data_IF_298989439383
#
_entry.id   IF_298989439383
#
_cell.length_a   1.000
_cell.length_b   1.000
_cell.length_c   1.000
_cell.angle_alpha   90.00
_cell.angle_beta   90.00
_cell.angle_gamma   90.00
#
_symmetry.space_group_name_H-M   'P 1'
#
loop_
_entity.id
_entity.type
_entity.pdbx_description
1 polymer ?
#
# COMPACT_ATOMS: atom_id res chain seq x y z
N UNK A 1 -12.88 -21.97 -9.06
CA UNK A 1 -12.55 -20.49 -9.15
C UNK A 1 -13.90 -19.68 -8.57
N UNK A 2 -14.21 -19.19 -7.30
CA UNK A 2 -15.45 -19.02 -6.54
C UNK A 2 -15.66 -17.22 -6.97
N UNK A 3 -16.86 -17.72 -7.60
CA UNK A 3 -17.78 -16.36 -8.05
C UNK A 3 -17.16 -15.12 -7.47
N UNK A 4 -16.79 -14.95 -6.17
CA UNK A 4 -16.15 -13.99 -5.33
C UNK A 4 -15.60 -13.39 -5.98
N UNK A 5 -14.26 -13.86 -6.50
CA UNK A 5 -12.62 -12.92 -6.97
C UNK A 5 -13.50 -12.70 -8.82
N UNK A 6 -14.08 -13.52 -8.76
CA UNK A 6 -15.02 -12.68 -10.49
C UNK A 6 -15.75 -11.58 -10.30
N UNK A 7 -16.38 -11.47 -9.01
CA UNK A 7 -17.39 -10.02 -9.02
C UNK A 7 -16.55 -8.89 -8.45
N UNK A 8 -15.53 -9.37 -7.70
CA UNK A 8 -14.11 -8.20 -7.35
C UNK A 8 -13.51 -7.21 -8.73
N UNK A 9 -12.97 -8.60 -9.53
CA UNK A 9 -12.86 -7.83 -11.00
C UNK A 9 -13.56 -7.35 -12.01
N UNK A 10 -14.74 -7.51 -11.96
CA UNK A 10 -15.83 -6.71 -12.60
C UNK A 10 -16.04 -5.63 -12.13
N UNK A 11 -15.95 -5.37 -10.86
CA UNK A 11 -16.25 -4.14 -9.91
C UNK A 11 -15.86 -3.38 -10.09
N UNK A 12 -14.00 -3.78 -10.44
CA UNK A 12 -12.95 -2.59 -10.56
C UNK A 12 -12.64 -2.02 -12.22
N UNK A 13 -12.99 -3.12 -13.06
CA UNK A 13 -13.28 -2.93 -14.45
C UNK A 13 -14.13 -2.03 -15.19
N UNK A 14 -15.20 -2.19 -14.48
CA UNK A 14 -16.81 -1.32 -15.47
C UNK A 14 -17.72 -0.37 -13.91
N UNK A 15 -16.97 0.60 -13.42
CA UNK A 15 -17.50 1.64 -12.92
C UNK A 15 -17.88 2.62 -13.37
N UNK A 16 -18.90 2.92 -14.21
CA UNK A 16 -19.29 4.01 -14.68
C UNK A 16 -19.67 4.87 -13.72
N UNK A 17 -19.25 6.32 -13.47
CA UNK A 17 -19.82 7.43 -12.37
C UNK A 17 -21.10 7.64 -12.52
N UNK A 18 -22.03 7.32 -11.44
CA UNK A 18 -23.53 7.06 -11.14
C UNK A 18 -23.92 7.79 -10.19
N UNK A 19 -23.80 9.00 -9.97
CA UNK A 19 -24.40 9.55 -8.81
C UNK A 19 -26.14 9.05 -9.34
N UNK A 20 -26.97 9.12 -8.04
CA UNK A 20 -28.26 8.92 -7.58
C UNK A 20 -28.58 7.60 -7.25
N UNK A 21 -29.01 7.15 -5.72
CA UNK A 21 -30.26 7.23 -5.28
C UNK A 21 -30.04 7.29 -3.24
N UNK A 22 -31.03 8.16 -3.16
CA UNK A 22 -30.69 8.72 -1.95
C UNK A 22 -32.22 8.06 -1.47
N UNK A 23 -32.44 7.75 0.00
CA UNK A 23 -33.85 8.03 0.88
C UNK A 23 -34.30 6.36 1.06
N UNK A 24 -34.55 6.25 2.02
CA UNK A 24 -35.45 5.77 3.10
C UNK A 24 -36.13 4.41 3.52
N UNK A 25 -35.59 4.28 4.88
CA UNK A 25 -36.21 3.32 5.94
C UNK A 25 -35.55 3.46 7.42
N UNK A 26 -36.63 3.57 8.11
CA UNK A 26 -36.65 3.58 9.48
C UNK A 26 -36.91 3.10 10.58
N UNK A 27 -36.60 2.65 11.70
CA UNK A 27 -36.99 2.31 13.21
C UNK A 27 -36.56 1.00 13.13
N UNK A 28 -36.94 0.53 14.45
CA UNK A 28 -36.48 -0.80 15.25
C UNK A 28 -35.71 -0.85 16.12
N UNK A 29 -35.74 -0.43 17.70
CA UNK A 29 -34.87 -0.77 18.64
C UNK A 29 -35.36 -2.04 19.00
N UNK A 30 -34.20 -2.69 19.78
CA UNK A 30 -34.32 -3.40 21.02
C UNK A 30 -33.14 -3.58 21.57
N UNK A 31 -33.38 -3.19 22.94
CA UNK A 31 -32.02 -3.05 24.03
C UNK A 31 -32.26 -4.38 24.76
N UNK A 32 -31.22 -4.95 25.01
CA UNK A 32 -30.81 -6.03 25.79
C UNK A 32 -29.63 -5.65 26.99
N UNK A 33 -29.70 -5.81 28.12
CA UNK A 33 -28.74 -5.68 29.03
C UNK A 33 -28.70 -7.30 29.52
N UNK A 34 -27.08 -6.69 29.91
CA UNK A 34 -26.67 -7.90 30.43
C UNK A 34 -25.57 -7.49 31.33
N UNK A 35 -26.34 -7.37 32.96
CA UNK A 35 -24.69 -6.99 33.77
C UNK A 35 -24.06 -8.33 33.97
N UNK A 36 -23.12 -7.67 34.05
CA UNK A 36 -21.51 -8.82 35.19
C UNK A 36 -20.34 -8.26 34.93
N UNK A 37 -20.38 -7.48 36.08
CA UNK A 37 -19.07 -7.27 37.34
C UNK A 37 -17.46 -7.36 36.47
N UNK A 38 -16.85 -6.20 36.61
CA UNK A 38 -15.97 -5.84 37.65
C UNK A 38 -14.57 -5.55 36.33
N UNK A 39 -13.91 -4.38 36.36
CA UNK A 39 -12.95 -3.86 35.58
C UNK A 39 -13.44 -2.89 34.56
N UNK A 40 -13.54 -1.68 35.07
CA UNK A 40 -13.95 -0.47 34.60
C UNK A 40 -13.22 -0.35 33.35
N UNK A 41 -13.15 -1.18 32.25
CA UNK A 41 -13.29 -0.67 30.86
C UNK A 41 -14.07 0.16 30.41
N UNK A 42 -14.20 1.01 29.90
CA UNK A 42 -15.21 2.07 29.79
C UNK A 42 -15.89 1.38 28.54
N UNK A 43 -16.93 1.38 28.74
CA UNK A 43 -17.47 0.47 27.76
C UNK A 43 -17.40 0.92 26.63
N UNK A 44 -16.62 0.80 25.31
CA UNK A 44 -16.66 1.09 24.05
C UNK A 44 -17.84 1.95 23.19
N UNK A 45 -18.02 3.07 23.15
CA UNK A 45 -19.71 3.17 22.45
C UNK A 45 -19.65 3.71 21.09
N UNK A 46 -19.81 1.88 20.70
CA UNK A 46 -20.04 1.81 19.36
C UNK A 46 -21.12 2.38 18.61
N UNK A 47 -21.37 2.65 17.38
CA UNK A 47 -22.38 2.99 16.91
C UNK A 47 -22.36 4.05 15.92
N UNK A 48 -23.28 4.60 14.92
CA UNK A 48 -22.89 5.96 14.26
C UNK A 48 -22.31 5.69 12.74
N UNK A 49 -21.85 6.62 12.94
CA UNK A 49 -20.87 7.05 11.65
C UNK A 49 -19.51 6.60 12.01
N UNK A 50 -18.85 6.48 11.04
CA UNK A 50 -17.22 6.21 10.81
C UNK A 50 -16.63 6.31 9.63
N UNK A 51 -16.31 7.65 9.20
CA UNK A 51 -15.52 8.23 7.97
C UNK A 51 -13.87 8.14 7.64
N UNK A 52 -14.15 7.41 6.93
CA UNK A 52 -12.91 6.93 5.88
C UNK A 52 -12.62 7.60 4.46
N UNK A 53 -10.64 7.37 4.93
CA UNK A 53 -10.46 8.06 3.72
C UNK A 53 -9.36 7.24 3.83
N UNK A 54 -9.41 6.47 2.47
CA UNK A 54 -7.58 5.87 2.06
C UNK A 54 -7.90 5.10 0.54
N UNK A 55 -7.34 4.35 0.03
CA UNK A 55 -6.95 3.38 -1.17
C UNK A 55 -8.50 2.91 -1.26
N UNK A 56 -8.90 2.70 -2.42
CA UNK A 56 -10.14 1.46 -3.21
C UNK A 56 -9.94 0.61 -2.21
N UNK A 57 -10.92 -0.21 -1.58
CA UNK A 57 -10.50 -1.64 -1.16
C UNK A 57 -10.28 -1.72 0.50
N UNK A 58 -9.41 -0.78 0.78
CA UNK A 58 -8.73 -0.63 2.54
C UNK A 58 -9.78 -0.32 3.25
N UNK A 59 -10.58 0.16 2.80
CA UNK A 59 -11.92 0.37 3.80
C UNK A 59 -12.91 -1.14 4.59
N UNK A 60 -11.99 -1.73 3.70
CA UNK A 60 -12.39 -3.58 4.28
C UNK A 60 -14.20 -3.76 4.41
N UNK A 61 -14.71 -3.16 3.08
CA UNK A 61 -16.09 -3.06 2.69
C UNK A 61 -16.92 -4.47 3.27
N UNK A 62 -15.90 -5.25 2.27
CA UNK A 62 -17.11 -6.66 2.38
C UNK A 62 -16.43 -7.71 3.37
N UNK A 63 -15.16 -7.61 4.06
CA UNK A 63 -14.63 -8.20 5.17
C UNK A 63 -15.37 -7.94 6.39
N UNK A 64 -15.55 -6.42 6.64
CA UNK A 64 -16.26 -5.58 7.51
C UNK A 64 -17.71 -5.53 7.53
N UNK A 65 -18.51 -6.08 6.73
CA UNK A 65 -19.62 -6.18 6.46
C UNK A 65 -20.71 -6.36 7.52
N UNK A 66 -20.30 -7.75 8.05
CA UNK A 66 -21.36 -8.56 9.36
C UNK A 66 -21.25 -7.57 10.67
N UNK A 67 -19.66 -7.06 10.91
CA UNK A 67 -19.40 -6.55 12.11
C UNK A 67 -19.89 -4.90 12.33
N UNK A 68 -19.87 -4.06 11.15
CA UNK A 68 -20.46 -2.82 10.87
C UNK A 68 -22.25 -2.88 11.03
N UNK A 69 -22.00 -3.76 10.76
CA UNK A 69 -23.92 -4.60 10.71
C UNK A 69 -24.54 -4.54 12.18
N UNK A 70 -23.70 -5.63 12.23
CA UNK A 70 -23.72 -6.25 14.28
C UNK A 70 -23.74 -4.81 15.56
N UNK A 71 -22.60 -4.05 14.76
CA UNK A 71 -22.23 -2.48 15.84
C UNK A 71 -23.24 -1.55 15.37
N UNK A 72 -23.99 -1.31 14.29
CA UNK A 72 -24.35 -0.42 14.01
C UNK A 72 -23.66 0.95 13.42
N UNK A 73 -22.77 0.42 12.79
CA UNK A 73 -21.54 1.39 11.87
C UNK A 73 -21.66 1.32 10.42
N UNK A 74 -22.13 2.46 10.27
CA UNK A 74 -22.60 3.48 8.73
C UNK A 74 -20.84 3.82 8.24
N UNK A 75 -20.29 3.07 7.62
CA UNK A 75 -18.82 3.25 7.27
C UNK A 75 -19.47 4.27 6.18
N UNK A 76 -18.64 5.23 5.70
CA UNK A 76 -18.57 6.38 4.90
C UNK A 76 -17.15 6.71 4.20
N UNK A 77 -17.47 5.79 3.26
CA UNK A 77 -15.60 5.61 2.64
C UNK A 77 -16.02 7.02 1.38
N UNK A 78 -14.39 7.05 1.65
CA UNK A 78 -13.81 8.30 0.71
C UNK A 78 -12.31 7.75 0.33
N UNK A 79 -12.28 7.89 -1.30
CA UNK A 79 -11.06 7.11 -1.82
C UNK A 79 -10.25 7.84 -2.20
N UNK A 80 -9.00 8.15 -1.91
CA UNK A 80 -7.82 8.99 -2.26
C UNK A 80 -7.23 8.39 -3.70
N UNK A 81 -6.65 9.54 -4.50
CA UNK A 81 -5.98 9.34 -5.33
C UNK A 81 -4.69 9.68 -5.19
N UNK A 82 -4.21 9.81 -4.57
CA UNK A 82 -3.16 10.47 -4.07
C UNK A 82 -2.34 10.43 -2.71
N UNK A 83 -1.60 10.04 -2.48
CA UNK A 83 -1.03 9.59 -1.06
C UNK A 83 -0.67 10.96 -0.16
N UNK A 84 -0.81 12.35 -0.40
CA UNK A 84 -1.17 13.30 0.08
C UNK A 84 -2.75 13.96 0.42
N UNK A 85 -3.71 13.34 -0.26
CA UNK A 85 -4.56 13.54 -0.28
C UNK A 85 -5.60 13.91 1.19
N UNK A 86 -5.33 13.08 2.14
CA UNK A 86 -5.66 12.96 3.67
C UNK A 86 -5.20 14.39 4.18
N UNK A 87 -3.93 14.89 3.94
CA UNK A 87 -2.82 15.83 4.39
C UNK A 87 -4.22 16.93 3.91
N UNK A 88 -3.27 17.38 2.68
CA UNK A 88 -4.54 18.43 1.53
C UNK A 88 -5.68 18.69 2.63
N UNK A 89 -6.77 17.24 2.82
CA UNK A 89 -8.06 17.94 2.52
C UNK A 89 -8.05 18.41 4.17
N UNK A 90 -7.34 17.86 5.22
CA UNK A 90 -6.89 18.22 6.43
C UNK A 90 -6.94 19.14 6.51
N UNK A 91 -5.87 20.03 5.98
CA UNK A 91 -5.05 21.62 5.51
C UNK A 91 -6.47 22.13 4.80
N UNK A 92 -7.48 21.94 4.24
CA UNK A 92 -8.62 23.04 3.88
C UNK A 92 -9.65 22.73 4.26
N UNK A 93 -9.41 22.63 5.54
CA UNK A 93 -10.64 22.71 6.85
C UNK A 93 -11.27 21.12 6.91
N UNK A 94 -10.92 20.31 6.04
CA UNK A 94 -11.59 18.80 6.43
C UNK A 94 -10.81 18.49 8.12
N UNK A 95 -11.05 18.81 8.83
CA UNK A 95 -10.67 18.96 10.22
C UNK A 95 -11.26 18.24 10.89
N UNK A 96 -11.25 17.14 11.89
CA UNK A 96 -12.76 16.79 12.29
C UNK A 96 -13.80 15.93 11.61
N UNK A 97 -13.59 15.44 10.17
CA UNK A 97 -14.32 14.97 9.17
C UNK A 97 -14.31 13.56 8.57
N UNK A 98 -12.85 13.18 9.42
CA UNK A 98 -12.16 12.31 8.91
C UNK A 98 -11.99 11.16 10.39
N UNK A 99 -12.15 9.94 10.37
CA UNK A 99 -11.92 9.33 11.55
C UNK A 99 -10.73 8.19 11.20
N UNK A 100 -10.66 7.62 10.01
CA UNK A 100 -10.02 6.71 9.60
C UNK A 100 -9.37 7.32 8.41
N UNK A 101 -7.53 7.26 8.30
CA UNK A 101 -6.98 7.50 7.13
C UNK A 101 -6.25 6.04 6.95
N UNK A 102 -5.51 5.83 5.88
CA UNK A 102 -4.92 5.27 5.32
C UNK A 102 -3.86 4.92 4.84
N UNK A 103 -2.33 6.31 5.29
CA UNK A 103 -1.19 6.23 4.54
C UNK A 103 0.25 5.20 4.81
N UNK A 104 0.27 5.17 3.54
CA UNK A 104 1.59 4.64 3.32
C UNK A 104 2.59 4.84 3.85
N UNK A 105 3.61 3.60 4.26
CA UNK A 105 4.73 3.59 4.98
C UNK A 105 5.75 5.29 5.23
N UNK A 106 5.56 5.28 3.75
CA UNK A 106 6.84 6.85 3.57
C UNK A 106 6.08 8.26 3.89
N UNK A 107 4.82 8.14 3.04
CA UNK A 107 4.23 9.49 3.68
C UNK A 107 3.66 9.59 4.99
N UNK A 108 3.40 7.78 5.97
CA UNK A 108 3.28 8.58 7.70
C UNK A 108 4.55 8.82 8.06
N UNK A 109 5.70 8.45 7.74
CA UNK A 109 6.97 8.65 8.41
C UNK A 109 7.21 10.26 8.06
N UNK A 110 6.87 10.86 6.79
CA UNK A 110 7.24 11.79 6.40
C UNK A 110 6.55 13.07 7.39
N UNK A 111 5.30 12.54 7.38
CA UNK A 111 4.30 13.70 8.36
C UNK A 111 4.84 13.21 9.71
N UNK A 112 4.98 12.56 10.35
CA UNK A 112 5.85 12.04 12.08
C UNK A 112 6.91 13.03 11.92
N UNK A 113 7.72 12.99 10.66
CA UNK A 113 8.70 13.72 11.37
C UNK A 113 8.96 15.13 11.06
N UNK A 114 7.71 15.55 9.89
CA UNK A 114 7.07 17.09 10.04
C UNK A 114 6.93 17.75 11.16
N UNK A 115 6.36 17.14 11.97
CA UNK A 115 5.76 17.35 13.12
C UNK A 115 3.92 18.08 12.54
N UNK A 116 3.67 17.44 11.60
CA UNK A 116 2.24 17.43 11.41
C UNK A 116 1.23 16.77 11.96
N UNK A 117 0.25 17.72 12.50
CA UNK A 117 -0.95 16.58 13.73
C UNK A 117 -1.68 16.01 12.46
N UNK A 118 -1.41 15.28 11.89
CA UNK A 118 -2.17 14.75 10.90
C UNK A 118 -3.45 13.52 11.79
N UNK A 119 -2.25 12.70 12.47
CA UNK A 119 -2.69 11.31 13.19
C UNK A 119 -2.17 11.48 14.39
N UNK A 120 -3.26 10.91 15.13
CA UNK A 120 -3.08 11.15 16.84
C UNK A 120 -3.11 9.83 17.44
N UNK A 121 -1.87 9.64 17.86
CA UNK A 121 -1.42 8.46 18.95
C UNK A 121 -2.12 7.60 19.08
N UNK A 122 -2.15 6.30 19.24
CA UNK A 122 -2.83 5.10 19.42
C UNK A 122 -2.28 4.77 21.03
N UNK A 123 -3.92 4.27 21.31
CA UNK A 123 -4.09 3.54 22.51
C UNK A 123 -3.97 1.78 22.59
N UNK A 124 -3.01 1.38 22.25
CA UNK A 124 -2.46 0.24 21.90
C UNK A 124 -3.19 -1.04 23.06
N UNK A 125 -3.71 -0.58 24.14
CA UNK A 125 -4.45 -1.40 24.91
C UNK A 125 -6.00 -1.57 24.12
N UNK A 126 -6.34 -1.00 23.33
CA UNK A 126 -8.16 -0.77 22.72
C UNK A 126 -7.94 -1.72 21.15
N UNK A 127 -6.31 -2.06 21.28
CA UNK A 127 -6.18 -2.51 19.71
C UNK A 127 -5.15 -3.82 20.73
N UNK A 128 -5.43 -5.53 21.02
CA UNK A 128 -5.34 -5.78 21.72
C UNK A 128 -4.30 -7.49 20.65
N UNK A 129 -5.11 -7.50 19.38
CA UNK A 129 -4.97 -7.81 18.01
C UNK A 129 -3.61 -7.99 17.13
N UNK A 130 -3.15 -6.44 17.53
CA UNK A 130 -1.74 -5.85 17.20
C UNK A 130 -0.70 -6.81 17.99
N UNK A 131 -0.75 -7.36 19.11
CA UNK A 131 0.33 -7.80 19.65
C UNK A 131 0.33 -9.54 18.83
N UNK A 132 -0.35 -9.56 17.66
CA UNK A 132 0.09 -10.89 16.70
C UNK A 132 0.73 -10.78 15.21
N UNK A 133 1.17 -8.79 15.04
CA UNK A 133 1.41 -8.51 14.04
C UNK A 133 2.79 -9.40 13.96
N UNK A 134 3.43 -9.31 12.58
CA UNK A 134 4.68 -10.26 12.42
C UNK A 134 5.98 -9.01 13.20
N UNK A 135 7.05 -9.30 13.53
CA UNK A 135 8.16 -8.75 14.22
C UNK A 135 8.19 -7.36 13.41
N UNK A 136 8.36 -7.67 12.05
CA UNK A 136 8.18 -6.15 11.38
C UNK A 136 7.61 -5.23 11.29
N UNK A 137 6.55 -5.47 11.51
CA UNK A 137 5.12 -4.38 12.01
C UNK A 137 4.92 -4.16 13.64
N UNK A 138 5.09 -4.78 14.49
CA UNK A 138 4.75 -4.42 15.82
C UNK A 138 5.81 -2.78 16.39
N UNK A 139 6.71 -2.63 16.07
CA UNK A 139 7.52 -1.62 16.50
C UNK A 139 8.51 -0.96 15.59
N UNK A 140 7.51 -0.87 14.09
CA UNK A 140 7.63 -0.34 12.65
C UNK A 140 8.22 1.11 12.59
N UNK A 141 9.72 1.65 12.55
CA UNK A 141 9.85 2.66 12.40
C UNK A 141 9.03 3.99 12.25
N UNK A 142 8.11 3.65 11.19
CA UNK A 142 7.35 4.25 10.55
C UNK A 142 6.32 4.87 10.75
N UNK A 143 5.79 3.95 12.21
CA UNK A 143 4.66 4.90 12.78
C UNK A 143 5.02 4.99 14.29
N UNK A 144 6.07 4.67 14.80
CA UNK A 144 6.67 5.28 16.09
C UNK A 144 7.20 6.59 16.10
N UNK A 145 6.62 7.55 17.22
CA UNK A 145 7.58 9.10 17.38
C UNK A 145 7.40 8.92 18.82
N UNK A 146 8.56 9.29 19.33
CA UNK A 146 8.88 9.62 20.51
C UNK A 146 7.85 8.59 21.70
N UNK A 147 7.86 7.21 21.56
CA UNK A 147 7.23 5.96 22.07
C UNK A 147 6.01 5.88 21.96
N UNK A 148 5.50 6.80 20.95
CA UNK A 148 3.93 6.70 20.60
C UNK A 148 3.67 5.94 19.32
N UNK A 149 2.84 5.11 19.38
CA UNK A 149 2.24 4.18 17.68
C UNK A 149 0.87 5.42 16.88
N UNK A 150 1.26 5.52 16.16
CA UNK A 150 0.21 6.69 15.28
C UNK A 150 -0.67 5.34 14.12
N UNK A 151 -0.23 3.95 14.22
CA UNK A 151 -0.68 3.58 12.90
C UNK A 151 -0.55 1.94 13.11
N UNK A 152 -1.60 1.44 13.17
CA UNK A 152 -1.70 -0.66 12.93
C UNK A 152 -1.77 -0.87 11.11
N UNK A 153 -0.57 -1.67 11.11
CA UNK A 153 -0.20 -2.16 9.54
C UNK A 153 -1.53 -2.90 9.70
N UNK A 154 -1.80 -3.06 8.26
CA UNK A 154 -3.26 -3.73 7.87
C UNK A 154 -2.67 -4.80 6.31
N UNK A 155 -2.08 -3.91 5.57
CA UNK A 155 -1.47 -4.94 4.45
C UNK A 155 0.29 -4.13 4.03
N UNK A 156 0.99 -5.06 3.46
CA UNK A 156 1.97 -4.96 2.58
C UNK A 156 2.62 -5.45 1.07
N UNK A 157 3.55 -5.17 0.56
CA UNK A 157 3.43 -5.64 -0.55
C UNK A 157 4.94 -5.16 -0.58
N UNK A 158 5.26 -5.59 -2.24
CA UNK A 158 6.62 -5.29 -3.12
C UNK A 158 6.45 -5.00 -4.27
N UNK A 159 7.32 -4.44 -5.16
CA UNK A 159 7.37 -3.76 -6.34
C UNK A 159 8.13 -4.54 -7.15
N UNK A 160 8.09 -6.11 -7.36
CA UNK A 160 9.01 -6.44 -8.36
C UNK A 160 9.15 -6.08 -9.54
N UNK A 161 9.77 -6.97 -10.32
CA UNK A 161 9.76 -7.02 -12.29
C UNK A 161 8.62 -8.25 -11.72
N UNK A 162 7.63 -8.16 -12.94
CA UNK A 162 6.60 -8.88 -13.26
C UNK A 162 6.91 -9.58 -14.48
N UNK A 163 6.98 -10.92 -15.02
CA UNK A 163 8.31 -11.41 -15.97
C UNK A 163 6.96 -12.18 -16.62
N UNK A 164 7.40 -12.76 -18.19
CA UNK A 164 6.79 -13.98 -19.05
C UNK A 164 8.26 -15.01 -18.57
N UNK A 165 8.01 -15.87 -17.97
CA UNK A 165 8.82 -17.24 -17.31
C UNK A 165 9.35 -18.22 -18.50
N UNK A 166 8.74 -17.98 -19.61
CA UNK A 166 9.02 -18.88 -21.03
C UNK A 166 10.06 -17.98 -21.85
N UNK A 167 9.82 -16.87 -21.45
CA UNK A 167 11.07 -15.91 -22.77
C UNK A 167 12.17 -15.82 -21.11
N UNK A 168 12.15 -15.44 -20.18
CA UNK A 168 12.85 -15.08 -19.49
C UNK A 168 13.43 -15.98 -17.79
N UNK A 169 14.24 -16.75 -17.54
CA UNK A 169 14.07 -17.58 -16.34
C UNK A 169 14.35 -17.10 -15.09
N UNK A 170 15.29 -15.54 -15.45
CA UNK A 170 15.64 -14.77 -14.21
C UNK A 170 15.54 -13.53 -14.71
N UNK A 171 15.67 -12.53 -13.68
CA UNK A 171 15.73 -11.42 -13.81
C UNK A 171 17.38 -11.07 -13.77
N UNK A 172 17.91 -9.74 -14.83
CA UNK A 172 19.24 -9.38 -14.23
C UNK A 172 19.47 -9.27 -12.89
N UNK A 173 20.98 -9.11 -13.33
CA UNK A 173 21.81 -8.77 -11.68
C UNK A 173 20.81 -7.60 -11.25
N UNK A 174 21.08 -6.22 -11.74
CA UNK A 174 20.51 -5.28 -11.62
C UNK A 174 19.88 -4.05 -12.37
N UNK A 175 18.95 -3.50 -12.17
CA UNK A 175 18.51 -2.59 -12.88
C UNK A 175 18.66 -2.24 -14.10
N UNK A 176 20.04 -1.20 -13.90
CA UNK A 176 21.10 -0.98 -14.48
C UNK A 176 21.47 -1.80 -16.11
N UNK A 177 21.57 -3.23 -15.64
CA UNK A 177 21.30 -4.51 -17.15
C UNK A 177 20.51 -4.29 -17.90
N UNK A 178 19.37 -3.68 -17.50
CA UNK A 178 18.03 -4.02 -18.70
C UNK A 178 18.46 -2.52 -19.76
N UNK A 179 20.03 -1.72 -19.82
CA UNK A 179 20.00 -1.60 -20.79
C UNK A 179 20.86 -2.21 -22.12
N UNK A 180 21.00 -3.36 -21.54
CA UNK A 180 21.29 -4.97 -22.75
C UNK A 180 20.46 -4.55 -23.81
N UNK A 181 21.00 -4.80 -25.06
CA UNK A 181 20.42 -4.52 -26.60
C UNK A 181 19.38 -5.84 -26.20
N UNK A 182 19.67 -6.65 -25.87
CA UNK A 182 18.75 -8.38 -25.70
C UNK A 182 17.58 -7.70 -24.63
N UNK A 183 17.15 -6.87 -23.88
CA UNK A 183 16.17 -5.70 -23.72
C UNK A 183 14.96 -5.53 -24.92
N UNK A 184 15.55 -5.32 -25.72
CA UNK A 184 15.09 -3.84 -26.47
C UNK A 184 13.86 -4.87 -26.86
N UNK A 185 12.40 -3.55 -26.60
CA UNK A 185 11.02 -3.73 -26.50
C UNK A 185 10.49 -5.02 -26.34
N UNK A 186 10.87 -4.77 -24.36
CA UNK A 186 10.93 -5.80 -24.03
C UNK A 186 10.29 -5.37 -22.54
N UNK A 187 10.11 -4.40 -22.35
CA UNK A 187 10.06 -3.41 -20.70
C UNK A 187 9.04 -2.75 -20.88
N UNK A 188 8.20 -2.86 -20.13
CA UNK A 188 6.89 -1.79 -19.59
C UNK A 188 7.23 -1.75 -18.50
N UNK A 189 7.17 -0.16 -18.07
CA UNK A 189 7.56 0.44 -16.11
C UNK A 189 6.51 0.98 -15.72
N UNK A 190 6.41 1.02 -14.92
CA UNK A 190 4.90 1.69 -13.96
C UNK A 190 5.43 3.43 -14.33
N UNK A 191 4.04 4.46 -14.43
CA UNK A 191 4.20 5.60 -14.16
C UNK A 191 4.72 6.04 -12.76
N UNK A 192 5.47 5.63 -12.12
CA UNK A 192 5.94 5.71 -10.75
C UNK A 192 6.95 6.51 -10.80
N UNK A 193 7.58 7.81 -10.52
CA UNK A 193 8.45 9.05 -10.44
C UNK A 193 9.56 8.33 -9.57
N UNK A 194 9.10 8.07 -8.35
CA UNK A 194 9.72 7.60 -7.03
C UNK A 194 10.24 6.33 -6.99
N UNK A 195 9.22 5.58 -7.29
CA UNK A 195 9.81 4.10 -7.22
C UNK A 195 11.09 3.72 -8.56
N UNK A 196 10.86 4.20 -9.46
CA UNK A 196 11.82 4.01 -10.35
C UNK A 196 13.19 4.69 -10.29
N UNK A 197 13.25 5.98 -9.74
CA UNK A 197 14.09 6.91 -9.64
C UNK A 197 15.00 5.96 -8.29
N UNK A 198 14.56 5.30 -7.17
CA UNK A 198 14.50 4.39 -6.22
C UNK A 198 15.94 3.37 -6.60
N UNK A 199 14.52 2.80 -7.75
CA UNK A 199 15.01 1.38 -7.79
C UNK A 199 17.13 1.72 -8.79
N UNK A 200 16.70 2.58 -9.56
CA UNK A 200 17.93 2.93 -10.38
C UNK A 200 19.55 3.64 -9.21
N UNK A 201 18.73 4.51 -8.74
CA UNK A 201 19.35 5.06 -7.46
C UNK A 201 20.46 3.71 -6.83
N UNK A 202 19.81 2.54 -6.40
CA UNK A 202 20.04 1.92 -5.60
C UNK A 202 21.25 0.78 -6.55
N UNK A 203 20.35 0.70 -7.78
CA UNK A 203 21.78 -0.09 -8.87
C UNK A 203 22.88 0.59 -9.12
N UNK A 204 22.61 1.83 -9.30
CA UNK A 204 24.67 3.03 -8.89
C UNK A 204 24.73 2.51 -7.96
N UNK A 205 24.58 2.02 -6.73
CA UNK A 205 24.83 2.01 -5.68
C UNK A 205 24.68 3.23 -4.66
N UNK A 206 23.95 4.19 -5.22
CA UNK A 206 23.56 5.36 -4.00
C UNK A 206 23.78 4.85 -2.93
N UNK A 207 24.61 5.71 -1.43
CA UNK A 207 24.25 5.42 -0.12
C UNK A 207 22.85 5.48 0.17
N UNK A 208 22.18 6.74 -0.25
CA UNK A 208 20.54 7.01 0.27
C UNK A 208 20.09 7.17 -0.99
N UNK A 209 19.51 5.69 -1.43
CA UNK A 209 18.33 6.29 -2.67
C UNK A 209 17.54 7.03 -2.98
N UNK A 210 16.65 7.40 -1.38
CA UNK A 210 16.09 8.34 -1.49
C UNK A 210 16.22 9.99 -1.23
N UNK A 211 17.76 10.21 -1.36
CA UNK A 211 18.13 11.40 -0.64
C UNK A 211 19.29 11.62 -1.32
N UNK A 212 19.35 11.82 -3.08
CA UNK A 212 20.29 12.30 -3.73
C UNK A 212 20.27 13.48 -4.08
N UNK A 213 21.54 14.41 -4.39
CA UNK A 213 21.97 15.13 -4.53
C UNK A 213 21.41 15.65 -5.83
N UNK A 214 21.31 16.92 -6.49
CA UNK A 214 21.88 17.02 -8.00
C UNK A 214 22.17 16.51 -9.16
N UNK A 215 23.42 15.92 -8.72
CA UNK A 215 24.29 15.52 -9.50
C UNK A 215 24.02 14.37 -9.51
N UNK A 216 23.55 13.45 -8.31
CA UNK A 216 23.23 12.16 -8.46
C UNK A 216 22.38 11.84 -8.81
N UNK A 217 20.84 12.66 -8.84
CA UNK A 217 20.09 12.62 -9.33
C UNK A 217 19.90 12.73 -11.34
N UNK A 218 21.13 13.71 -11.63
CA UNK A 218 21.46 13.17 -13.17
C UNK A 218 22.10 12.14 -13.41
N UNK A 219 22.88 11.56 -12.18
CA UNK A 219 23.68 10.01 -12.92
C UNK A 219 22.36 9.23 -13.02
N UNK A 220 21.29 9.07 -11.87
CA UNK A 220 20.26 8.50 -12.31
C UNK A 220 19.43 8.56 -13.55
N UNK A 221 18.93 9.45 -13.99
CA UNK A 221 18.33 9.90 -14.94
C UNK A 221 19.29 9.39 -16.26
N UNK A 222 20.31 9.78 -16.04
CA UNK A 222 21.52 9.31 -17.81
C UNK A 222 21.16 8.03 -17.46
N UNK A 223 21.37 7.00 -16.08
CA UNK A 223 21.34 5.52 -16.60
C UNK A 223 19.96 5.18 -16.82
N UNK A 224 18.97 5.46 -16.18
CA UNK A 224 17.33 5.30 -16.98
C UNK A 224 17.60 5.81 -18.48
N UNK A 225 18.26 6.83 -18.87
CA UNK A 225 17.82 6.89 -20.90
C UNK A 225 18.51 6.22 -21.76
N UNK A 226 19.55 5.02 -21.06
CA UNK A 226 20.12 3.74 -21.54
C UNK A 226 19.19 2.92 -21.81
N UNK A 227 18.08 2.63 -20.84
CA UNK A 227 17.02 1.71 -21.11
C UNK A 227 16.23 2.34 -21.89
N UNK A 228 15.69 3.64 -22.52
CA UNK A 228 14.87 3.81 -23.10
C UNK A 228 14.99 2.92 -24.49
N UNK A 229 15.77 2.99 -25.48
CA UNK A 229 15.33 1.86 -26.40
C UNK A 229 14.85 0.84 -26.75
N UNK A 230 14.80 0.53 -24.85
CA UNK A 230 14.27 -1.34 -24.41
C UNK A 230 12.92 -0.98 -24.51
N UNK A 231 11.96 0.26 -23.29
CA UNK A 231 10.95 0.45 -23.10
C UNK A 231 9.77 0.55 -24.16
N UNK A 232 9.01 -0.34 -23.85
CA UNK A 232 7.84 0.00 -25.44
C UNK A 232 6.92 0.97 -24.79
N UNK A 233 6.70 1.02 -23.22
CA UNK A 233 5.78 2.14 -22.82
C UNK A 233 5.49 2.35 -21.48
N UNK A 234 5.46 3.45 -20.55
CA UNK A 234 4.77 3.66 -19.50
C UNK A 234 3.35 3.01 -19.58
N UNK A 235 2.94 2.61 -18.42
CA UNK A 235 2.07 1.59 -17.81
C UNK A 235 1.29 3.38 -17.17
N UNK A 236 0.35 3.70 -17.03
CA UNK A 236 -0.59 4.31 -16.21
C UNK A 236 -0.69 4.01 -14.89
N UNK A 237 -1.12 2.79 -14.84
CA UNK A 237 -1.67 1.91 -13.87
C UNK A 237 -0.87 0.31 -13.75
N UNK A 238 -0.97 -0.29 -12.13
CA UNK A 238 -0.74 -1.47 -12.59
C UNK A 238 -1.76 -2.54 -13.40
N UNK A 239 -2.90 -1.87 -13.93
CA UNK A 239 -3.57 -2.77 -14.57
C UNK A 239 -3.34 -2.37 -15.62
N UNK A 240 -3.08 -1.27 -16.26
CA UNK A 240 -2.24 -1.17 -17.84
C UNK A 240 -1.02 -2.05 -18.05
N UNK A 241 -0.38 -1.72 -17.27
CA UNK A 241 1.21 -2.13 -17.02
C UNK A 241 1.08 -4.06 -17.45
N UNK A 242 -0.57 -5.03 -16.57
CA UNK A 242 -0.42 -6.13 -16.67
C UNK A 242 -1.46 -6.54 -18.09
N UNK A 243 -2.07 -5.35 -18.80
CA UNK A 243 -2.64 -5.17 -19.91
C UNK A 243 -1.61 -5.65 -20.97
N UNK A 244 -0.50 -4.71 -20.93
CA UNK A 244 0.53 -4.45 -21.88
C UNK A 244 1.22 -6.01 -22.12
N UNK A 245 1.36 -6.70 -20.74
CA UNK A 245 2.08 -7.73 -20.06
C UNK A 245 1.22 -9.39 -21.32
N UNK A 246 0.23 -9.13 -20.65
CA UNK A 246 -1.02 -10.29 -21.04
C UNK A 246 -0.78 -10.17 -22.35
N UNK A 247 -1.06 -9.13 -22.91
CA UNK A 247 -0.98 -8.65 -25.19
C UNK A 247 0.16 -9.35 -25.43
N UNK A 248 1.44 -9.38 -24.64
CA UNK A 248 2.66 -9.60 -24.97
C UNK A 248 3.22 -8.96 -25.67
N UNK A 249 3.30 -7.72 -25.92
CA UNK A 249 3.58 -5.84 -26.41
C UNK A 249 4.92 -5.94 -25.86
N UNK A 250 5.13 -6.24 -24.35
CA UNK A 250 5.90 -6.22 -23.17
C UNK A 250 6.11 -7.68 -22.88
N UNK A 251 7.89 -7.67 -22.36
CA UNK A 251 7.10 -9.23 -21.56
C UNK A 251 8.12 -9.31 -20.18
N UNK A 252 8.49 -7.69 -19.84
CA UNK A 252 8.79 -7.53 -18.29
C UNK A 252 8.55 -6.51 -17.65
N UNK A 253 7.18 -6.53 -17.25
CA UNK A 253 7.24 -5.25 -15.87
C UNK A 253 7.92 -4.81 -14.82
N UNK A 254 8.27 -3.39 -15.04
CA UNK A 254 9.64 -3.08 -13.98
C UNK A 254 8.95 -2.10 -12.94
N UNK A 255 8.67 -2.16 -11.70
CA UNK A 255 8.12 -1.38 -10.56
C UNK A 255 6.48 -2.19 -10.55
N UNK A 256 6.42 -3.66 -10.54
CA UNK A 256 5.06 -4.07 -10.84
C UNK A 256 4.67 -4.65 -9.50
N UNK A 257 3.61 -5.56 -9.72
CA UNK A 257 3.05 -6.14 -8.22
C UNK A 257 2.32 -7.03 -8.51
N UNK A 258 2.61 -7.96 -8.07
CA UNK A 258 2.67 -9.76 -7.80
C UNK A 258 0.91 -10.33 -8.30
N UNK A 259 0.16 -8.94 -7.78
CA UNK A 259 -1.08 -9.59 -8.78
C UNK A 259 -1.30 -9.61 -10.02
N UNK A 260 -0.27 -8.48 -10.71
CA UNK A 260 -0.55 -8.95 -12.04
C UNK A 260 -0.26 -9.82 -12.62
N UNK A 261 0.80 -11.36 -11.80
CA UNK A 261 0.53 -12.43 -11.81
C UNK A 261 -1.04 -13.32 -11.93
N UNK A 262 -1.83 -12.96 -10.95
CA UNK A 262 -2.57 -13.13 -10.52
C UNK A 262 -3.76 -13.17 -12.04
N UNK A 263 -3.93 -11.39 -12.08
CA UNK A 263 -4.63 -11.31 -13.32
C UNK A 263 -4.13 -11.90 -14.43
N UNK A 264 -3.02 -11.99 -15.00
CA UNK A 264 -2.52 -12.62 -16.54
C UNK A 264 -3.16 -14.20 -16.16
N UNK A 265 -2.85 -14.73 -15.49
CA UNK A 265 -3.40 -16.15 -15.00
C UNK A 265 -4.77 -16.55 -15.42
N UNK A 266 -5.90 -15.18 -14.68
CA UNK A 266 -6.92 -15.31 -15.32
C UNK A 266 -7.45 -15.63 -16.87
N UNK A 267 -6.40 -14.64 -17.37
CA UNK A 267 -6.46 -14.04 -19.06
C UNK A 267 -5.65 -15.19 -19.98
N UNK A 268 -5.27 -16.64 -19.19
CA UNK A 268 -4.88 -17.72 -19.82
C UNK A 268 -3.02 -17.40 -19.87
N UNK A 269 -2.55 -15.97 -19.33
CA UNK A 269 -0.94 -16.06 -19.69
C UNK A 269 -0.32 -16.75 -18.04
N UNK A 270 0.75 -16.95 -18.39
CA UNK A 270 1.75 -17.64 -16.68
C UNK A 270 2.54 -15.93 -17.04
N UNK A 271 2.69 -15.43 -15.97
CA UNK A 271 3.32 -14.30 -15.68
C UNK A 271 4.43 -14.63 -14.17
N UNK A 272 5.35 -14.53 -13.59
CA UNK A 272 5.73 -14.50 -12.96
C UNK A 272 6.73 -13.11 -11.85
N UNK A 273 7.21 -13.26 -10.68
CA UNK A 273 7.69 -12.54 -10.18
C UNK A 273 9.10 -12.50 -9.79
N UNK A 274 9.33 -11.91 -9.72
CA UNK A 274 11.44 -11.36 -9.66
C UNK A 274 12.14 -10.14 -9.38
N UNK A 275 13.22 -10.31 -9.00
CA UNK A 275 14.11 -9.13 -8.63
C UNK A 275 15.16 -9.21 -8.86
N UNK A 276 15.88 -8.34 -9.65
CA UNK A 276 17.49 -8.32 -9.88
C UNK A 276 18.12 -8.54 -8.42
N UNK A 277 18.65 -9.54 -8.69
CA UNK A 277 19.76 -10.26 -7.99
C UNK A 277 20.31 -9.61 -6.86
N UNK A 278 21.05 -8.32 -6.95
CA UNK A 278 21.74 -7.78 -6.28
C UNK A 278 21.13 -6.08 -5.77
N UNK A 279 20.21 -6.10 -6.25
CA UNK A 279 19.45 -4.56 -6.09
C UNK A 279 18.21 -4.62 -5.36
N UNK A 280 17.94 -5.86 -5.27
CA UNK A 280 16.48 -6.20 -4.77
C UNK A 280 15.22 -5.18 -5.24
N UNK A 281 14.09 -5.11 -4.20
CA UNK A 281 13.42 -4.15 -4.46
C UNK A 281 12.97 -3.30 -3.45
N UNK A 282 12.08 -2.64 -3.15
CA UNK A 282 11.31 -2.65 -2.28
C UNK A 282 10.23 -2.13 -2.11
N UNK A 283 9.76 -2.34 -0.60
CA UNK A 283 8.65 -2.80 0.30
C UNK A 283 7.22 -1.44 0.20
N UNK A 284 6.41 -1.65 0.48
CA UNK A 284 5.54 -0.90 1.05
C UNK A 284 4.33 -1.43 1.85
N UNK A 285 3.96 -0.42 2.53
CA UNK A 285 2.75 -1.24 4.05
C UNK A 285 2.21 0.37 4.43
N UNK A 286 0.67 -0.31 3.80
CA UNK A 286 -0.45 0.56 4.71
C UNK A 286 -0.77 0.01 5.91
N UNK A 287 -1.15 1.87 6.49
CA UNK A 287 -1.80 1.39 7.93
C UNK A 287 -3.21 1.97 8.51
N UNK A 288 -3.64 1.82 8.93
CA UNK A 288 -4.83 2.21 9.17
C UNK A 288 -4.26 3.34 10.85
N UNK A 289 -4.54 4.35 10.52
CA UNK A 289 -4.47 5.86 11.77
C UNK A 289 -6.08 6.70 11.66
N UNK A 290 -5.84 6.70 12.79
CA UNK A 290 -7.23 7.84 13.41
C UNK A 290 -6.44 9.41 13.16
N UNK A 291 -7.86 9.55 12.29
CA UNK A 291 -6.93 11.39 12.51
C UNK A 291 -7.16 12.30 13.81
N UNK A 292 -6.33 12.96 13.87
CA UNK A 292 -6.53 13.94 15.17
C UNK A 292 -7.96 14.83 14.59
N UNK A 293 -8.42 14.69 16.39
CA UNK A 293 -10.07 14.71 16.07
C UNK A 293 -10.96 14.53 15.39
N UNK A 294 -10.79 13.29 14.93
CA UNK A 294 -11.81 12.08 15.34
C UNK A 294 -12.80 12.64 15.89
N UNK A 295 -14.10 12.52 15.59
CA UNK A 295 -15.30 12.30 15.66
C UNK A 295 -15.86 11.07 16.64
N UNK A 296 -15.25 9.67 16.16
CA UNK A 296 -16.14 8.59 15.95
C UNK A 296 -15.29 7.82 16.78
N UNK A 297 -13.85 8.25 17.41
CA UNK A 297 -12.78 7.34 17.65
C UNK A 297 -13.00 6.27 18.14
N UNK A 298 -14.29 5.84 18.93
CA UNK A 298 -14.72 4.51 19.57
C UNK A 298 -14.90 3.31 18.30
N UNK A 299 -15.62 4.01 17.38
CA UNK A 299 -15.62 3.31 16.06
C UNK A 299 -14.52 3.03 15.48
N UNK A 300 -13.58 3.83 15.33
CA UNK A 300 -12.24 3.60 14.56
C UNK A 300 -11.54 2.83 15.48
N UNK A 301 -11.68 2.74 16.32
CA UNK A 301 -10.60 2.12 17.22
C UNK A 301 -11.20 0.14 17.38
N UNK A 302 -12.32 0.22 17.45
CA UNK A 302 -13.36 -0.94 17.47
C UNK A 302 -13.03 -1.84 15.95
N UNK A 303 -12.81 -0.81 14.92
CA UNK A 303 -12.74 -1.32 13.16
C UNK A 303 -11.57 -1.63 12.79
N UNK A 304 -10.10 -1.33 14.01
CA UNK A 304 -8.80 -1.42 13.64
C UNK A 304 -8.90 -2.62 14.51
N UNK A 305 -9.20 -3.12 15.41
CA UNK A 305 -9.46 -4.14 16.30
C UNK A 305 -9.90 -5.29 15.55
N UNK A 306 -10.78 -5.45 15.12
CA UNK A 306 -11.75 -6.14 14.13
C UNK A 306 -10.83 -6.36 12.50
N UNK A 307 -10.27 -5.76 12.03
CA UNK A 307 -9.63 -5.96 10.74
C UNK A 307 -7.77 -6.47 11.66
N UNK A 308 -7.64 -5.71 12.41
CA UNK A 308 -6.32 -6.71 12.68
C UNK A 308 -6.84 -8.07 13.64
N UNK A 309 -7.71 -8.62 13.59
CA UNK A 309 -7.63 -9.88 13.65
C UNK A 309 -7.39 -11.32 12.63
N UNK A 310 -6.62 -12.35 13.06
CA UNK A 310 -6.52 -12.95 12.27
C UNK A 310 -7.31 -13.11 11.03
N UNK A 311 -8.25 -14.03 11.35
CA UNK A 311 -9.19 -14.21 9.99
C UNK A 311 -9.52 -13.00 8.91
N UNK A 312 -9.53 -11.99 9.77
CA UNK A 312 -10.55 -10.52 9.04
C UNK A 312 -8.72 -10.05 8.22
N UNK A 313 -7.65 -10.00 8.82
CA UNK A 313 -6.65 -9.55 8.22
C UNK A 313 -6.41 -10.37 6.76
N UNK A 314 -6.64 -11.91 6.91
CA UNK A 314 -6.50 -12.82 6.00
C UNK A 314 -7.51 -12.61 5.34
N UNK A 315 -8.60 -12.36 5.50
CA UNK A 315 -9.60 -12.22 4.23
C UNK A 315 -8.95 -10.83 3.96
N UNK A 316 -9.26 -9.73 4.27
CA UNK A 316 -8.22 -7.83 3.83
C UNK A 316 -7.51 -8.51 2.63
N UNK A 317 -6.12 -8.89 3.41
CA UNK A 317 -4.81 -9.28 2.68
C UNK A 317 -5.29 -10.12 0.95
N UNK A 318 -6.25 -11.14 1.45
CA UNK A 318 -6.47 -12.09 -0.03
C UNK A 318 -7.34 -10.82 -0.86
N UNK A 319 -8.59 -10.15 -0.59
CA UNK A 319 -9.64 -9.65 -0.84
C UNK A 319 -8.28 -8.47 -2.21
N UNK A 320 -6.87 -7.52 -1.35
CA UNK A 320 -6.23 -6.43 -1.83
C UNK A 320 -5.05 -7.31 -2.25
N UNK A 321 -5.43 -9.05 -2.67
CA UNK A 321 -4.33 -9.77 -3.13
C UNK A 321 -2.63 -9.19 -2.67
N UNK A 322 -2.50 -8.90 -1.05
CA UNK A 322 -1.31 -8.49 -0.93
C UNK A 322 -1.06 -9.63 0.28
N UNK A 323 0.11 -8.70 0.67
CA UNK A 323 1.05 -9.63 1.97
C UNK A 323 -0.16 -9.33 3.39
N UNK A 324 -0.46 -10.22 4.46
CA UNK A 324 -1.02 -10.03 5.48
C UNK A 324 0.29 -9.40 6.56
N UNK A 325 -0.29 -8.80 7.67
CA UNK A 325 0.70 -7.98 8.66
C UNK A 325 0.55 -8.78 9.73
N UNK A 326 -0.63 -9.84 9.97
CA UNK A 326 -0.72 -10.63 11.18
C UNK A 326 -0.28 -11.69 11.07
N UNK A 327 0.57 -12.21 11.94
CA UNK A 327 1.48 -13.53 11.77
C UNK A 327 0.49 -15.22 11.40
N UNK A 328 -0.64 -14.87 12.68
CA UNK A 328 -1.22 -16.14 12.37
C UNK A 328 -2.36 -16.26 11.14
N UNK A 329 -2.57 -14.80 10.55
CA UNK A 329 -3.50 -14.79 9.40
C UNK A 329 -2.61 -15.64 8.20
N UNK A 330 -1.26 -15.48 8.31
CA UNK A 330 -0.28 -16.29 7.03
C UNK A 330 -1.20 -17.78 6.09
N UNK A 331 -1.38 -18.66 7.57
CA UNK A 331 -1.96 -19.85 7.90
C UNK A 331 -3.42 -20.38 7.04
N UNK A 332 -3.92 -18.74 7.15
CA UNK A 332 -5.41 -18.67 6.91
C UNK A 332 -5.25 -18.43 5.13
N UNK A 333 -4.36 -17.90 4.74
CA UNK A 333 -4.45 -17.67 3.26
C UNK A 333 -4.04 -18.79 2.31
N UNK A 334 -4.53 -18.59 1.58
CA UNK A 334 -4.10 -19.15 0.30
C UNK A 334 -2.49 -19.02 -0.05
N UNK A 335 -1.83 -20.80 -0.20
CA UNK A 335 -0.89 -20.69 -1.10
C UNK A 335 -0.17 -20.05 -1.98
N UNK A 336 -1.11 -19.50 -2.92
CA UNK A 336 -0.94 -19.62 -4.40
C UNK A 336 -0.41 -17.83 -4.50
N UNK A 337 -1.44 -17.42 -3.37
CA UNK A 337 -1.06 -15.72 -2.94
C UNK A 337 0.26 -15.72 -1.66
N UNK A 338 0.37 -16.18 -1.03
CA UNK A 338 1.71 -16.23 0.10
C UNK A 338 2.49 -16.14 -0.26
N UNK A 339 2.78 -17.47 -1.22
CA UNK A 339 4.24 -17.37 -2.51
C UNK A 339 4.59 -16.18 -3.09
N UNK A 340 3.91 -15.48 -3.59
CA UNK A 340 3.96 -14.27 -4.18
C UNK A 340 4.87 -13.07 -3.54
N UNK A 341 5.26 -13.12 -2.15
CA UNK A 341 5.23 -12.21 -1.20
C UNK A 341 6.63 -12.90 -0.44
N UNK A 342 7.88 -12.14 -0.40
CA UNK A 342 8.68 -12.39 0.72
C UNK A 342 8.83 -12.62 2.05
N UNK A 343 8.07 -13.14 2.90
CA UNK A 343 7.59 -13.25 4.20
C UNK A 343 8.56 -13.38 5.29
N UNK A 344 9.53 -13.83 4.64
CA UNK A 344 10.92 -14.23 5.53
C UNK A 344 11.48 -12.67 5.91
N UNK A 345 10.62 -12.10 5.18
CA UNK A 345 11.63 -10.05 5.22
C UNK A 345 10.72 -10.10 6.80
N UNK A 346 9.39 -10.09 6.85
CA UNK A 346 8.64 -9.31 7.71
C UNK A 346 8.85 -10.49 8.96
N UNK A 347 9.42 -11.66 8.89
CA UNK A 347 10.05 -12.36 10.11
C UNK A 347 11.11 -11.75 10.64
N UNK A 348 11.68 -11.32 10.23
CA UNK A 348 12.96 -10.72 10.70
C UNK A 348 12.88 -9.64 11.70
N UNK A 349 14.17 -10.07 13.31
CA UNK A 349 13.44 -8.86 14.02
C UNK A 349 13.95 -7.52 13.74
N UNK A 350 12.91 -6.66 13.83
CA UNK A 350 13.90 -4.70 14.15
C UNK A 350 13.34 -4.96 12.37
N UNK A 351 12.39 -5.48 11.79
CA UNK A 351 11.52 -5.30 10.73
C UNK A 351 12.25 -5.61 9.89
N UNK A 352 13.48 -5.88 9.32
CA UNK A 352 14.29 -6.32 8.07
C UNK A 352 14.24 -5.33 7.16
N UNK A 353 14.49 -5.23 5.88
CA UNK A 353 14.31 -4.43 4.70
C UNK A 353 13.33 -3.35 5.24
N UNK A 354 11.95 -3.98 5.54
CA UNK A 354 10.75 -3.03 4.88
C UNK A 354 11.36 -1.86 6.32
N UNK A 355 11.72 -1.96 7.32
CA UNK A 355 12.40 -0.87 8.77
C UNK A 355 13.13 0.33 8.17
N UNK A 356 13.83 -0.43 7.15
CA UNK A 356 14.95 0.65 6.86
C UNK A 356 15.05 1.13 5.58
N UNK A 357 14.08 0.88 4.37
CA UNK A 357 13.90 1.16 3.49
C UNK A 357 12.82 2.87 3.19
N UNK A 358 13.46 3.74 2.70
CA UNK A 358 12.34 4.87 2.42
C UNK A 358 12.38 4.62 1.40
N UNK A 359 11.84 5.27 -0.15
CA UNK A 359 11.34 5.66 -1.35
C UNK A 359 11.09 7.13 -1.62
N UNK A 360 9.99 7.65 -0.77
CA UNK A 360 10.19 8.69 -0.99
C UNK A 360 10.87 9.76 -0.72
N UNK A 361 11.84 10.72 -1.69
CA UNK A 361 12.37 11.85 -1.01
C UNK A 361 11.80 12.73 -0.19
N UNK A 362 12.83 13.63 0.09
CA UNK A 362 12.53 14.91 0.53
C UNK A 362 11.41 15.61 -0.13
N UNK A 363 10.18 16.35 0.68
CA UNK A 363 9.16 16.84 -0.02
C UNK A 363 9.66 18.12 -0.55
N UNK A 364 10.24 18.89 0.28
CA UNK A 364 11.36 20.08 -0.29
C UNK A 364 12.86 19.82 0.06
N UNK A 365 14.12 20.41 -1.01
CA UNK A 365 15.14 20.15 -0.39
C UNK A 365 15.76 20.14 0.94
N UNK A 366 16.72 19.56 0.92
CA UNK A 366 17.30 19.42 2.76
C UNK A 366 19.02 19.44 1.97
N UNK A 367 18.85 20.58 2.57
CA UNK A 367 20.97 20.99 2.04
C UNK A 367 21.24 20.19 0.75
N UNK A 368 21.76 19.97 -0.03
CA UNK A 368 22.20 19.50 -1.07
C UNK A 368 21.70 18.64 -1.81
N UNK A 369 20.32 17.70 -1.24
CA UNK A 369 19.18 16.86 -1.70
C UNK A 369 18.59 17.38 -1.92
N UNK A 370 17.97 16.97 -2.92
CA UNK A 370 16.90 17.95 -3.89
C UNK A 370 15.71 17.20 -3.70
N UNK A 371 14.31 17.95 -3.49
CA UNK A 371 13.22 17.80 -3.14
C UNK A 371 12.10 16.86 -4.08
N UNK A 372 11.61 16.33 -3.90
CA UNK A 372 10.07 15.32 -4.93
C UNK A 372 9.86 16.30 -6.44
N UNK A 373 10.31 17.37 -6.08
CA UNK A 373 9.42 18.09 -7.65
C UNK A 373 10.74 17.88 -8.34
N UNK A 374 11.75 18.09 -8.04
CA UNK A 374 13.17 17.32 -9.49
C UNK A 374 13.20 16.03 -9.70
N UNK A 375 12.36 15.28 -8.69
CA UNK A 375 12.36 13.82 -9.10
C UNK A 375 11.09 13.42 -10.26
N UNK A 376 10.50 14.33 -10.24
CA UNK A 376 8.99 14.25 -11.13
C UNK A 376 9.47 14.90 -12.14
N UNK A 377 10.33 16.18 -12.10
CA UNK A 377 11.12 16.41 -13.58
C UNK A 377 11.75 15.97 -14.13
N UNK A 378 12.52 14.88 -13.21
CA UNK A 378 13.66 13.77 -13.83
C UNK A 378 12.90 12.94 -14.73
N UNK A 379 11.54 12.18 -13.94
CA UNK A 379 10.79 11.33 -14.88
C UNK A 379 10.04 12.03 -16.02
N UNK A 380 9.65 13.25 -15.75
CA UNK A 380 8.55 13.58 -17.07
C UNK A 380 10.09 14.05 -18.49
N UNK A 381 11.29 14.05 -17.69
CA UNK A 381 12.18 14.06 -19.00
C UNK A 381 12.23 12.66 -19.54
N UNK A 382 12.52 11.93 -18.59
CA UNK A 382 12.44 10.12 -18.85
C UNK A 382 11.62 10.41 -20.05
N UNK A 383 10.20 9.94 -19.45
CA UNK A 383 8.82 9.67 -20.14
C UNK A 383 8.84 10.83 -22.08
N UNK A 384 9.58 11.62 -21.87
CA UNK A 384 9.56 12.55 -23.56
C UNK A 384 11.08 12.13 -24.19
N UNK A 385 11.92 11.87 -23.80
CA UNK A 385 13.14 11.37 -24.53
C UNK A 385 13.06 9.72 -25.56
#
# INVERSE_FOLDING_TARGET
>A
MNDFVRSILESRLNAPLNRRRFVQGASGLATMTLLGASGAAQAQKVGGELNFLGWDGEHAGNVAKDFLAQNGIEMKASFQSAADEALTRFNTGGRGSMDLITPNKDFQRAILESGTELMQPLDMSRIPSAAGLFPAFKDAPWLVKDGKTYGVPMIWGDEPCVYNPAKWQAMPERYTDFADPKFKGELVLLDDPFGNIWLWATSLGMPQPSRLTKEQLAQVLEAMLKIKPNVVTVGASHGDMADVLVRGDASIGVGGWAYQAIIAKEKGVTLTVGTPSKDGTFFWSDAYAIAVDSPNIDNAYAFIEFVTQPKSNAALATELASGCTVEAAYALMEPALTSLYPYDNVRAPGGGILGTQTVVPPQNPDGDVVGAASWVEAWQTFKVS
#
